data_IF_239519086330
#
_entry.id   IF_239519086330
#
_cell.length_a   1.000
_cell.length_b   1.000
_cell.length_c   1.000
_cell.angle_alpha   90.00
_cell.angle_beta   90.00
_cell.angle_gamma   90.00
#
_symmetry.space_group_name_H-M   'P 1'
#
loop_
_entity.id
_entity.type
_entity.pdbx_description
1 polymer ?
#
# COMPACT_ATOMS: atom_id res chain seq x y z
N UNK A 1 -8.14 0.43 26.12
CA UNK A 1 -6.79 1.72 25.64
C UNK A 1 -8.31 2.46 25.21
N UNK A 2 -7.68 4.01 25.44
CA UNK A 2 -7.96 5.13 24.95
C UNK A 2 -7.83 5.33 23.22
N UNK A 3 -8.55 4.95 22.39
CA UNK A 3 -8.23 5.87 21.14
C UNK A 3 -9.23 6.92 21.10
N UNK A 4 -8.06 8.23 20.43
CA UNK A 4 -8.95 9.41 19.96
C UNK A 4 -9.00 9.42 18.09
N UNK A 5 -10.35 9.51 17.55
CA UNK A 5 -10.54 9.28 16.59
C UNK A 5 -9.38 11.03 16.29
N UNK A 6 -8.48 10.92 15.15
CA UNK A 6 -7.22 11.81 14.85
C UNK A 6 -8.16 12.84 13.70
N UNK A 7 -8.23 12.36 12.45
CA UNK A 7 -8.61 12.68 11.11
C UNK A 7 -9.31 10.72 10.33
N UNK A 8 -10.06 11.65 9.39
CA UNK A 8 -10.85 10.55 7.96
C UNK A 8 -10.39 10.91 7.04
N UNK A 9 -10.21 10.02 6.11
CA UNK A 9 -9.60 10.15 4.32
C UNK A 9 -10.75 9.30 3.91
N UNK A 10 -10.71 10.12 2.44
CA UNK A 10 -12.24 9.10 1.79
C UNK A 10 -10.99 9.08 0.14
N UNK A 11 -11.26 7.96 -0.19
CA UNK A 11 -10.33 7.11 -1.58
C UNK A 11 -11.38 6.49 -2.19
N UNK A 12 -12.07 7.65 -3.31
CA UNK A 12 -13.12 7.33 -4.24
C UNK A 12 -12.40 6.39 -5.61
N UNK A 13 -13.09 4.89 -5.94
CA UNK A 13 -12.74 4.38 -7.18
C UNK A 13 -13.63 5.20 -8.20
N UNK A 14 -12.85 5.73 -9.43
CA UNK A 14 -13.13 6.29 -10.72
C UNK A 14 -14.34 5.10 -11.65
N UNK A 15 -13.53 4.03 -11.46
CA UNK A 15 -14.65 3.12 -12.05
C UNK A 15 -15.62 2.10 -11.56
N UNK A 16 -15.39 1.82 -10.56
CA UNK A 16 -16.28 0.90 -9.51
C UNK A 16 -17.27 0.78 -8.85
N UNK A 17 -17.57 2.17 -8.56
CA UNK A 17 -18.11 2.68 -7.19
C UNK A 17 -18.07 2.21 -6.28
N UNK A 18 -16.53 1.64 -5.73
CA UNK A 18 -16.34 1.37 -4.72
C UNK A 18 -15.46 2.72 -3.61
N UNK A 19 -15.51 2.53 -2.40
CA UNK A 19 -14.87 3.95 -1.74
C UNK A 19 -13.92 2.62 -0.46
N UNK A 20 -13.11 3.45 -0.30
CA UNK A 20 -12.32 3.29 1.06
C UNK A 20 -12.18 4.67 2.10
N UNK A 21 -12.93 4.65 3.25
CA UNK A 21 -13.16 5.30 4.14
C UNK A 21 -12.05 4.99 5.45
N UNK A 22 -11.01 5.66 5.69
CA UNK A 22 -9.16 5.32 5.89
C UNK A 22 -9.55 6.32 6.79
N UNK A 23 -9.51 5.91 8.34
CA UNK A 23 -9.78 6.80 9.51
C UNK A 23 -8.45 6.43 10.69
N UNK A 24 -7.47 7.96 11.10
CA UNK A 24 -6.83 7.64 11.82
C UNK A 24 -7.08 7.30 13.14
N UNK A 25 -6.79 6.64 13.76
CA UNK A 25 -6.94 6.25 15.43
C UNK A 25 -5.47 6.59 16.21
N UNK A 26 -5.57 7.64 17.31
CA UNK A 26 -4.54 8.24 18.30
C UNK A 26 -4.61 7.45 19.14
N UNK A 27 -3.57 6.37 19.38
CA UNK A 27 -3.21 5.71 20.68
C UNK A 27 -2.92 6.20 21.84
N UNK A 28 -3.39 7.38 23.11
CA UNK A 28 -2.90 8.56 23.63
C UNK A 28 -2.10 7.95 24.70
N UNK A 29 -2.00 6.41 25.29
CA UNK A 29 -0.56 6.27 25.64
C UNK A 29 0.36 5.80 24.91
N UNK A 30 0.90 5.83 23.79
CA UNK A 30 1.92 5.46 22.98
C UNK A 30 2.40 6.33 22.02
N UNK A 31 1.27 7.69 21.53
CA UNK A 31 1.68 8.29 20.84
C UNK A 31 1.66 7.71 18.95
N UNK A 32 1.07 6.52 18.99
CA UNK A 32 1.30 5.20 17.89
C UNK A 32 -0.50 6.06 17.17
N UNK A 33 -0.13 5.86 15.98
CA UNK A 33 -1.46 5.99 14.86
C UNK A 33 -1.63 4.92 14.01
N UNK A 34 -2.56 4.63 14.42
CA UNK A 34 -3.29 3.52 13.52
C UNK A 34 -3.93 3.89 12.67
N UNK A 35 -4.04 3.07 11.59
CA UNK A 35 -5.57 3.21 10.36
C UNK A 35 -6.79 1.96 10.51
N UNK A 36 -7.89 2.20 10.78
CA UNK A 36 -9.06 1.60 10.53
C UNK A 36 -9.94 2.09 8.91
N UNK A 37 -9.96 1.01 8.06
CA UNK A 37 -10.51 0.75 6.94
C UNK A 37 -11.59 0.62 6.63
N UNK A 38 -12.59 1.13 6.55
CA UNK A 38 -13.85 0.95 6.03
C UNK A 38 -14.17 0.76 4.29
N UNK A 39 -14.97 -0.52 4.00
CA UNK A 39 -14.99 -0.50 2.61
C UNK A 39 -16.54 -0.60 2.09
N UNK A 40 -16.92 0.12 1.02
CA UNK A 40 -17.96 -0.08 0.57
C UNK A 40 -18.18 0.07 -0.57
N UNK A 41 -19.34 -0.92 -1.02
CA UNK A 41 -19.71 -0.79 -2.50
C UNK A 41 -21.11 -0.34 -2.89
N UNK A 42 -21.04 0.50 -3.98
CA UNK A 42 -22.41 1.05 -4.17
C UNK A 42 -22.81 1.65 -2.98
N UNK A 43 -22.19 2.84 -1.94
CA UNK A 43 -22.65 3.27 -0.70
C UNK A 43 -23.16 2.35 0.29
N UNK A 44 -22.67 1.16 -0.03
CA UNK A 44 -23.15 0.08 0.95
C UNK A 44 -21.57 -0.25 1.51
N UNK A 45 -21.67 -0.79 3.45
CA UNK A 45 -20.59 -1.32 3.90
C UNK A 45 -20.58 -2.79 3.84
N UNK A 46 -19.62 -3.00 3.32
CA UNK A 46 -19.06 -4.37 3.16
C UNK A 46 -18.65 -4.79 4.91
N UNK A 47 -18.92 -6.07 5.46
CA UNK A 47 -18.64 -6.39 6.57
C UNK A 47 -17.53 -7.22 6.26
N UNK A 48 -16.07 -7.24 6.52
CA UNK A 48 -15.11 -7.80 5.85
C UNK A 48 -14.21 -8.70 7.27
N UNK A 49 -14.06 -9.69 7.21
CA UNK A 49 -13.44 -9.99 8.87
C UNK A 49 -12.04 -9.69 8.55
N UNK A 50 -11.44 -9.15 7.57
CA UNK A 50 -9.88 -9.22 7.49
C UNK A 50 -9.75 -7.81 7.50
N UNK A 51 -10.78 -6.65 8.36
CA UNK A 51 -10.93 -5.36 8.21
C UNK A 51 -11.42 -5.01 9.70
N UNK A 52 -11.80 -6.15 10.62
CA UNK A 52 -12.25 -6.13 12.17
C UNK A 52 -11.52 -6.00 12.69
N UNK A 53 -10.09 -6.09 12.49
CA UNK A 53 -8.99 -5.75 13.73
C UNK A 53 -8.67 -4.21 13.20
N UNK A 54 -8.30 -3.59 14.45
CA UNK A 54 -8.22 -2.18 15.06
C UNK A 54 -7.29 -1.77 15.06
N UNK A 55 -6.32 -2.21 14.82
CA UNK A 55 -4.72 -2.17 15.55
C UNK A 55 -3.58 -3.14 13.75
N UNK A 56 -4.05 -2.52 12.59
CA UNK A 56 -3.27 -3.15 11.69
C UNK A 56 -3.10 -1.53 10.71
N UNK A 57 -3.02 -0.48 11.17
CA UNK A 57 -2.42 0.27 10.49
C UNK A 57 -0.78 0.62 10.09
N UNK A 58 -0.93 0.99 8.82
CA UNK A 58 0.44 1.33 8.12
C UNK A 58 1.15 2.66 9.23
N UNK A 59 2.03 2.97 9.28
CA UNK A 59 2.58 4.20 9.89
C UNK A 59 2.48 4.95 8.87
N UNK A 60 1.87 5.41 8.45
CA UNK A 60 2.40 6.30 7.08
C UNK A 60 0.88 7.45 6.53
N UNK A 61 1.18 8.61 6.22
CA UNK A 61 0.45 9.36 5.23
C UNK A 61 0.52 8.53 3.69
N UNK A 62 -0.68 8.55 3.25
CA UNK A 62 -1.33 7.88 1.93
C UNK A 62 -1.53 8.98 0.87
N UNK A 63 -0.82 10.22 0.89
CA UNK A 63 -0.72 11.03 -0.06
C UNK A 63 -0.61 10.15 -1.55
N UNK A 64 -0.06 9.51 -1.78
CA UNK A 64 0.38 8.58 -3.33
C UNK A 64 -0.36 7.12 -3.13
N UNK A 65 -1.07 7.23 -2.88
CA UNK A 65 -1.99 5.85 -2.48
C UNK A 65 -2.83 5.77 -3.75
N UNK A 66 -2.73 4.89 -4.72
CA UNK A 66 -3.44 4.96 -5.96
C UNK A 66 -4.33 3.57 -5.19
N UNK A 67 -6.23 3.68 -5.01
CA UNK A 67 -6.63 2.86 -4.83
C UNK A 67 -7.08 1.99 -5.68
N UNK A 68 -7.42 2.45 -7.15
CA UNK A 68 -7.78 1.55 -7.71
C UNK A 68 -6.64 0.97 -9.20
N UNK A 69 -6.72 -0.21 -9.67
CA UNK A 69 -6.03 -0.72 -10.71
C UNK A 69 -6.44 0.32 -11.79
N UNK A 70 -5.62 0.65 -13.15
CA UNK A 70 -6.13 0.78 -14.36
C UNK A 70 -6.88 0.12 -15.37
N UNK A 71 -7.47 -1.27 -15.24
CA UNK A 71 -8.80 -1.43 -15.96
C UNK A 71 -9.59 -1.67 -14.88
N UNK A 72 -9.93 -0.92 -13.51
CA UNK A 72 -10.89 -0.86 -12.93
C UNK A 72 -11.05 -2.61 -12.24
N UNK A 73 -10.24 -3.26 -12.22
CA UNK A 73 -11.23 -4.83 -11.91
C UNK A 73 -10.48 -4.89 -10.46
N UNK A 74 -9.32 -4.70 -10.02
CA UNK A 74 -8.59 -4.23 -8.80
C UNK A 74 -8.66 -3.51 -7.98
N UNK A 75 -8.86 -3.03 -6.52
CA UNK A 75 -9.30 -2.18 -5.79
C UNK A 75 -7.84 -3.02 -4.50
N UNK A 76 -7.09 -2.11 -4.46
CA UNK A 76 -6.24 -2.11 -2.88
C UNK A 76 -6.54 -1.86 -2.25
N UNK A 77 -6.17 -2.03 -0.85
CA UNK A 77 -6.67 -1.37 0.72
C UNK A 77 -4.92 -1.55 1.23
N UNK A 78 -5.03 -0.28 1.50
CA UNK A 78 -3.49 -0.40 2.37
C UNK A 78 -2.91 -0.43 3.48
N UNK A 79 -3.17 -2.17 3.69
CA UNK A 79 -2.82 -2.64 4.57
C UNK A 79 -1.34 -3.26 4.88
N UNK A 80 -0.87 -3.79 6.06
CA UNK A 80 0.29 -3.74 6.07
C UNK A 80 0.27 -5.05 5.46
N UNK A 81 -0.32 -6.24 5.62
CA UNK A 81 -0.60 -7.76 4.46
C UNK A 81 -1.58 -6.84 3.48
N UNK A 82 -1.50 -6.71 2.40
CA UNK A 82 -2.27 -6.20 1.29
C UNK A 82 -3.28 -6.81 0.94
N UNK A 83 -4.46 -5.99 1.20
CA UNK A 83 -5.87 -6.43 0.73
C UNK A 83 -6.09 -6.76 -0.94
N UNK A 84 -6.72 -7.08 -1.73
CA UNK A 84 -6.99 -6.87 -2.61
C UNK A 84 -8.28 -7.43 -3.02
N UNK A 85 -9.43 -6.35 -3.04
CA UNK A 85 -10.93 -6.63 -3.49
C UNK A 85 -10.56 -7.06 -4.98
N UNK A 86 -10.84 -8.31 -5.79
CA UNK A 86 -10.97 -7.88 -7.13
C UNK A 86 -12.73 -7.78 -7.31
N UNK A 87 -13.16 -6.70 -8.09
CA UNK A 87 -14.51 -6.05 -8.66
C UNK A 87 -15.46 -7.33 -9.15
N UNK A 88 -15.10 -8.56 -9.77
CA UNK A 88 -15.56 -9.44 -10.78
C UNK A 88 -16.25 -10.44 -10.28
N UNK A 89 -14.96 -10.70 -9.13
CA UNK A 89 -15.56 -12.47 -8.44
C UNK A 89 -15.75 -11.90 -7.31
N UNK A 90 -15.92 -10.31 -7.00
CA UNK A 90 -16.31 -10.31 -5.27
C UNK A 90 -15.31 -10.94 -3.87
N UNK A 91 -14.51 -11.47 -4.38
CA UNK A 91 -13.89 -11.73 -3.89
C UNK A 91 -12.73 -10.81 -2.75
N UNK A 92 -12.23 -11.17 -1.71
CA UNK A 92 -11.09 -10.36 -1.00
C UNK A 92 -10.24 -10.99 -0.69
N UNK A 93 -8.65 -10.82 -1.04
CA UNK A 93 -7.54 -11.51 -1.07
C UNK A 93 -6.38 -10.57 -0.16
N UNK A 94 -5.68 -11.35 1.11
CA UNK A 94 -5.21 -11.14 1.63
C UNK A 94 -4.00 -11.51 1.23
N UNK A 95 -2.44 -10.48 1.54
CA UNK A 95 -1.62 -11.19 0.27
C UNK A 95 -0.20 -11.39 2.01
N UNK A 96 0.50 -11.74 2.23
CA UNK A 96 1.61 -11.93 3.31
C UNK A 96 2.44 -11.20 3.10
N UNK A 97 2.32 -10.14 3.47
CA UNK A 97 3.82 -8.89 3.30
C UNK A 97 4.97 -9.22 3.36
N UNK A 98 5.70 -9.30 2.46
CA UNK A 98 7.53 -9.81 2.58
C UNK A 98 8.55 -8.75 3.25
N UNK A 99 7.81 -7.93 3.96
CA UNK A 99 8.55 -7.22 4.44
C UNK A 99 8.40 -6.75 5.86
N UNK A 100 9.66 -6.43 6.79
CA UNK A 100 9.34 -5.85 7.95
C UNK A 100 8.61 -4.73 8.07
N UNK A 101 7.98 -4.38 9.32
CA UNK A 101 6.80 -2.86 9.11
C UNK A 101 7.99 -2.17 9.59
N UNK A 102 8.93 -1.94 10.35
CA UNK A 102 9.93 -1.32 11.12
C UNK A 102 11.17 -0.45 10.51
N UNK A 103 11.00 0.81 10.47
CA UNK A 103 11.22 1.55 9.51
C UNK A 103 11.65 1.52 8.00
N UNK A 104 10.26 1.31 7.40
CA UNK A 104 9.97 0.84 6.40
C UNK A 104 8.72 1.36 5.99
N UNK A 105 8.30 2.85 5.95
CA UNK A 105 7.15 3.19 5.69
C UNK A 105 6.79 3.28 4.58
N UNK A 106 5.24 2.90 4.08
CA UNK A 106 4.32 2.98 2.97
C UNK A 106 5.73 4.69 2.14
N UNK A 107 5.64 4.38 1.07
CA UNK A 107 5.96 6.00 0.04
C UNK A 107 4.64 5.84 -0.74
N UNK A 108 4.31 5.27 -1.82
CA UNK A 108 3.05 5.07 -2.82
C UNK A 108 3.28 3.55 -3.52
N UNK A 109 2.17 3.28 -4.11
CA UNK A 109 1.90 2.13 -4.63
C UNK A 109 1.67 2.48 -6.29
N UNK A 110 1.63 1.68 -7.06
CA UNK A 110 1.42 1.49 -9.02
C UNK A 110 0.79 0.82 -9.04
N UNK A 111 -0.04 0.66 -10.15
CA UNK A 111 -0.61 -0.63 -10.82
C UNK A 111 0.00 -0.91 -12.44
N UNK A 112 0.95 -2.04 -12.78
CA UNK A 112 1.68 -1.87 -14.05
C UNK A 112 0.42 -3.09 -14.20
N UNK A 113 -0.35 -3.13 -15.48
CA UNK A 113 -0.84 -4.36 -16.43
C UNK A 113 -1.65 -5.28 -14.90
N UNK A 114 -1.60 -6.73 -14.80
CA UNK A 114 -2.01 -7.24 -13.57
C UNK A 114 -1.20 -7.05 -12.39
N UNK A 115 -0.07 -6.37 -12.04
CA UNK A 115 0.90 -6.49 -10.93
C UNK A 115 0.32 -5.39 -9.96
N UNK A 116 0.08 -5.07 -8.61
CA UNK A 116 0.09 -4.25 -7.91
C UNK A 116 2.17 -3.93 -7.48
N UNK A 117 2.74 -3.16 -7.92
CA UNK A 117 3.87 -2.77 -6.99
C UNK A 117 3.52 -1.56 -5.49
N UNK A 118 4.24 -2.25 -4.22
CA UNK A 118 4.32 -1.66 -3.01
C UNK A 118 5.67 -1.02 -3.12
N UNK A 119 5.58 0.38 -3.10
CA UNK A 119 6.76 1.40 -2.77
C UNK A 119 6.88 1.73 -0.97
N UNK A 120 8.13 1.11 -0.69
CA UNK A 120 8.28 1.40 1.06
C UNK A 120 9.87 2.22 1.20
N UNK A 121 10.07 2.90 2.01
CA UNK A 121 11.35 3.50 2.21
C UNK A 121 12.84 3.06 1.74
N UNK A 122 12.77 1.63 2.11
CA UNK A 122 14.07 1.03 1.77
C UNK A 122 13.61 -0.78 1.60
N UNK A 123 12.08 -0.82 1.23
CA UNK A 123 11.67 -1.85 0.57
C UNK A 123 10.79 -1.81 -0.88
N UNK A 124 11.00 -2.84 -1.99
CA UNK A 124 9.86 -2.10 -3.12
C UNK A 124 9.12 -4.45 -2.95
N UNK A 125 7.79 -4.08 -2.95
CA UNK A 125 7.24 -5.74 -3.28
C UNK A 125 6.48 -5.55 -4.79
N UNK A 126 6.36 -6.23 -5.87
CA UNK A 126 5.36 -6.61 -6.69
C UNK A 126 4.75 -8.03 -6.22
N UNK A 127 3.14 -7.75 -6.39
CA UNK A 127 2.19 -8.72 -6.20
C UNK A 127 1.68 -8.58 -7.69
N UNK A 128 1.89 -9.94 -8.39
CA UNK A 128 1.29 -10.41 -9.34
C UNK A 128 -0.56 -11.03 -9.08
N UNK A 129 -1.14 -9.87 -9.27
CA UNK A 129 -3.03 -10.59 -9.34
C UNK A 129 -3.58 -11.49 -9.62
N UNK A 130 -2.96 -12.08 -10.74
CA UNK A 130 -3.58 -13.11 -11.46
C UNK A 130 -2.97 -14.39 -10.60
N UNK A 131 -1.73 -14.47 -10.40
CA UNK A 131 -0.90 -16.09 -10.28
C UNK A 131 -0.92 -15.31 -8.47
N UNK A 132 -1.01 -14.51 -8.15
CA UNK A 132 -0.77 -14.39 -6.11
C UNK A 132 0.82 -14.26 -5.97
N UNK A 133 1.72 -14.24 -6.66
CA UNK A 133 3.18 -14.29 -7.02
C UNK A 133 3.43 -13.33 -6.52
N UNK A 134 4.83 -13.01 -5.55
CA UNK A 134 5.32 -12.14 -4.49
C UNK A 134 6.56 -11.95 -5.41
N UNK A 135 7.44 -11.03 -5.29
CA UNK A 135 8.64 -10.47 -5.74
C UNK A 135 9.20 -9.55 -4.41
N UNK A 136 10.22 -9.35 -4.03
CA UNK A 136 10.35 -8.13 -3.45
C UNK A 136 12.35 -7.80 -3.50
N UNK A 137 12.32 -6.51 -3.46
CA UNK A 137 13.58 -6.31 -2.84
C UNK A 137 13.91 -5.17 -1.50
N UNK A 138 14.57 -5.39 -1.13
CA UNK A 138 15.26 -4.91 0.35
C UNK A 138 16.25 -4.37 0.26
N UNK A 139 16.69 -2.79 1.19
CA UNK A 139 17.79 -2.69 1.22
C UNK A 139 17.57 -2.26 2.79
N UNK A 140 19.57 -1.99 3.10
CA UNK A 140 20.14 -2.26 4.08
C UNK A 140 19.43 -0.82 4.54
N UNK A 141 18.95 -0.72 6.28
CA UNK A 141 18.48 0.14 7.07
C UNK A 141 19.78 1.39 6.86
N UNK A 142 19.42 2.54 6.50
CA UNK A 142 19.93 3.61 6.66
C UNK A 142 21.22 3.67 4.92
N UNK A 143 20.52 2.76 4.37
CA UNK A 143 21.65 2.81 2.87
C UNK A 143 20.91 3.70 1.84
N UNK A 144 19.16 3.56 1.63
CA UNK A 144 18.94 4.59 0.45
C UNK A 144 17.24 5.22 1.36
N UNK A 145 17.04 5.65 0.71
CA UNK A 145 15.38 6.43 1.00
C UNK A 145 14.77 6.08 -0.79
N UNK A 146 14.10 5.18 -0.63
CA UNK A 146 13.30 4.81 -2.00
C UNK A 146 11.93 5.72 -1.95
N UNK A 147 12.14 6.62 -3.40
CA UNK A 147 11.40 7.84 -4.02
C UNK A 147 10.25 7.54 -5.03
N UNK A 148 10.86 6.81 -5.91
CA UNK A 148 9.84 6.78 -7.21
C UNK A 148 10.34 5.12 -8.20
N UNK A 149 9.32 4.87 -8.57
CA UNK A 149 9.80 3.62 -9.54
C UNK A 149 8.52 4.08 -10.70
N UNK A 150 9.13 3.47 -11.89
CA UNK A 150 8.45 3.29 -13.27
C UNK A 150 8.61 2.18 -14.37
N UNK A 151 8.36 2.41 -15.59
CA UNK A 151 8.88 1.50 -16.15
C UNK A 151 9.43 2.83 -17.97
N UNK A 152 10.69 1.66 -18.14
CA UNK A 152 11.50 2.29 -19.25
C UNK A 152 11.98 1.17 -20.14
N UNK A 153 10.77 0.86 -21.58
CA UNK A 153 11.52 0.56 -22.29
C UNK A 153 11.24 -1.04 -21.62
N UNK A 154 10.12 -1.66 -20.77
CA UNK A 154 9.63 -2.65 -20.07
C UNK A 154 10.49 -2.96 -19.15
N UNK A 155 11.52 -2.36 -18.68
CA UNK A 155 12.33 -2.40 -17.49
C UNK A 155 11.75 -1.37 -16.10
N UNK A 156 12.16 -2.09 -14.89
CA UNK A 156 11.71 -1.05 -14.07
C UNK A 156 13.04 -0.68 -13.25
N UNK A 157 12.80 0.73 -13.55
CA UNK A 157 13.16 1.97 -13.13
C UNK A 157 13.19 2.68 -11.55
N UNK A 158 13.93 2.19 -10.61
CA UNK A 158 13.92 2.47 -9.28
C UNK A 158 14.51 3.81 -8.84
N UNK A 159 13.90 4.90 -8.81
CA UNK A 159 14.46 6.34 -7.95
C UNK A 159 14.58 6.29 -6.31
N UNK A 160 15.81 6.52 -6.18
CA UNK A 160 16.19 6.88 -4.55
C UNK A 160 17.18 7.95 -4.24
N UNK A 161 16.65 7.84 -3.16
CA UNK A 161 18.39 8.62 -2.49
C UNK A 161 19.12 7.62 -1.74
N UNK A 162 20.44 8.20 -2.20
CA UNK A 162 21.37 7.53 -2.01
C UNK A 162 22.35 7.93 -0.49
N UNK A 163 22.05 7.43 0.85
CA UNK A 163 22.50 7.48 2.01
C UNK A 163 24.09 7.90 2.26
N UNK A 164 24.81 7.50 1.74
CA UNK A 164 26.31 7.51 1.93
C UNK A 164 26.71 8.35 1.15
N UNK A 165 26.04 8.99 0.10
CA UNK A 165 26.84 10.22 -0.52
C UNK A 165 25.70 11.17 -0.82
N UNK A 166 24.19 10.89 -0.23
CA UNK A 166 23.33 11.92 -0.02
C UNK A 166 22.54 12.67 -1.42
N UNK A 167 23.49 11.58 -2.65
CA UNK A 167 22.61 11.89 -4.34
C UNK A 167 21.33 10.99 -4.36
N UNK A 168 20.61 11.89 -5.35
CA UNK A 168 19.35 11.45 -5.96
C UNK A 168 19.76 10.40 -7.32
N UNK A 169 19.92 8.90 -7.35
CA UNK A 169 19.97 8.26 -8.07
C UNK A 169 18.80 7.02 -8.83
N UNK A 170 18.83 6.66 -9.86
CA UNK A 170 18.47 6.27 -10.48
C UNK A 170 19.17 4.11 -11.19
N UNK A 171 18.18 3.38 -11.00
CA UNK A 171 19.09 2.04 -11.27
C UNK A 171 17.55 0.77 -11.92
N UNK A 172 18.28 0.68 -12.85
CA UNK A 172 17.22 -0.90 -13.08
C UNK A 172 17.23 -1.89 -12.16
N UNK A 173 16.22 -2.40 -12.07
CA UNK A 173 15.66 -3.34 -10.55
C UNK A 173 15.19 -4.41 -11.80
N UNK A 174 14.73 -5.60 -11.16
CA UNK A 174 14.21 -6.89 -11.38
C UNK A 174 12.78 -7.45 -10.64
N UNK A 175 12.09 -7.24 -10.92
CA UNK A 175 10.27 -7.15 -9.96
C UNK A 175 9.63 -8.30 -10.82
#
# INVERSE_FOLDING_TARGET
MFMKLDSQHFYKALKSNTEIIATELEELNYGRMFWKFDFLVNNQKINIPLLQCEFEGLFVNLDHFKMESENGIYIYIPKYNPIIYNIDSKEFKEYKSPIEPQNNDFVRNYFFDNNLIILHERSIYKINLESGAIVHISFEFGSVVLKDIYLLDEKFMLKFKNLSNYEDEEKEIKL
#
